data_IF_826109666624
#
_entry.id   IF_826109666624
#
_cell.length_a   1.000
_cell.length_b   1.000
_cell.length_c   1.000
_cell.angle_alpha   90.00
_cell.angle_beta   90.00
_cell.angle_gamma   90.00
#
_symmetry.space_group_name_H-M   'P 1'
#
loop_
_entity.id
_entity.type
_entity.pdbx_description
1 polymer ?
#
# COMPACT_ATOMS: atom_id res chain seq x y z
N UNK A 1 24.03 16.85 -8.00
CA UNK A 1 25.49 17.08 -8.32
C UNK A 1 25.11 17.79 -9.39
N UNK A 2 25.71 18.92 -9.06
CA UNK A 2 25.76 20.14 -10.54
C UNK A 2 27.01 19.81 -11.45
N UNK A 3 26.48 19.92 -13.06
CA UNK A 3 27.19 19.24 -14.21
C UNK A 3 27.02 17.35 -14.33
N UNK A 4 26.55 16.93 -13.13
CA UNK A 4 26.42 15.64 -14.36
C UNK A 4 24.79 15.27 -14.66
N UNK A 5 25.17 14.77 -16.00
CA UNK A 5 23.80 14.61 -16.92
C UNK A 5 23.76 13.03 -16.75
N UNK A 6 24.33 12.35 -16.78
CA UNK A 6 24.36 10.59 -16.48
C UNK A 6 24.85 9.62 -14.92
N UNK A 7 24.26 9.04 -14.29
CA UNK A 7 25.11 8.45 -13.26
C UNK A 7 25.15 7.03 -13.22
N UNK A 8 26.07 6.29 -12.93
CA UNK A 8 26.19 4.90 -13.48
C UNK A 8 26.77 4.53 -12.10
N UNK A 9 26.14 3.80 -11.17
CA UNK A 9 26.35 3.40 -9.78
C UNK A 9 26.40 1.43 -10.13
N UNK A 10 27.96 1.26 -9.79
CA UNK A 10 28.14 -0.28 -9.41
C UNK A 10 28.02 -1.39 -11.04
N UNK A 11 29.11 -0.34 -11.91
CA UNK A 11 29.20 -0.93 -13.22
C UNK A 11 29.69 -2.51 -13.79
N UNK A 12 31.02 -2.21 -12.59
CA UNK A 12 32.27 -3.14 -13.09
C UNK A 12 32.95 -3.57 -11.48
N UNK A 13 32.51 -2.44 -10.85
CA UNK A 13 32.74 -3.15 -8.80
C UNK A 13 31.23 -2.49 -8.41
N UNK A 14 31.03 -3.03 -7.11
CA UNK A 14 30.65 -2.83 -5.98
C UNK A 14 30.52 -1.18 -5.61
N UNK A 15 28.94 -0.91 -5.78
CA UNK A 15 29.45 1.11 -5.72
C UNK A 15 28.55 1.26 -4.86
N UNK A 16 28.01 2.25 -4.19
CA UNK A 16 26.92 2.81 -3.43
C UNK A 16 26.97 4.09 -3.32
N UNK A 17 25.80 4.66 -3.51
CA UNK A 17 25.20 6.22 -3.92
C UNK A 17 23.73 6.26 -2.77
N UNK A 18 24.21 7.20 -1.24
CA UNK A 18 23.20 7.64 -0.61
C UNK A 18 22.92 8.94 -1.26
N UNK A 19 21.53 9.28 -1.47
CA UNK A 19 20.81 10.12 -1.26
C UNK A 19 19.96 10.72 -0.21
N UNK A 20 19.91 11.79 0.66
CA UNK A 20 18.97 12.04 1.35
C UNK A 20 17.48 13.30 1.47
N UNK A 21 16.52 12.63 1.65
CA UNK A 21 15.32 13.50 0.57
C UNK A 21 15.45 15.13 1.29
N UNK A 22 15.91 15.09 2.34
CA UNK A 22 16.38 16.44 3.28
C UNK A 22 17.70 17.20 3.13
N UNK A 23 18.16 18.31 2.68
CA UNK A 23 19.23 18.69 2.56
C UNK A 23 19.36 20.16 2.41
N UNK A 24 20.04 20.64 2.46
CA UNK A 24 20.46 22.31 2.11
C UNK A 24 20.21 22.21 0.75
N UNK A 25 20.54 21.72 0.14
CA UNK A 25 19.90 21.84 -1.55
C UNK A 25 18.66 21.49 -2.12
N UNK A 26 18.03 20.50 -1.33
CA UNK A 26 17.27 19.20 -1.92
C UNK A 26 16.22 19.18 -1.02
N UNK A 27 14.93 19.37 -1.13
CA UNK A 27 13.95 18.52 -0.23
C UNK A 27 12.48 18.23 -1.51
N UNK A 28 11.07 17.97 -1.07
CA UNK A 28 10.01 17.25 -1.36
C UNK A 28 10.06 18.39 -2.57
N UNK A 29 10.03 19.85 -2.80
CA UNK A 29 9.56 20.86 -3.75
C UNK A 29 10.83 21.13 -4.09
N UNK A 30 11.86 20.56 -4.27
CA UNK A 30 13.91 21.07 -4.77
C UNK A 30 14.38 19.30 -4.98
N UNK A 31 13.34 18.43 -6.18
CA UNK A 31 13.86 17.40 -5.79
C UNK A 31 15.41 16.80 -6.57
N UNK A 32 15.58 15.90 -6.59
CA UNK A 32 17.12 15.35 -7.04
C UNK A 32 16.77 15.15 -8.65
N UNK A 33 17.19 15.89 -9.79
CA UNK A 33 17.24 15.98 -11.19
C UNK A 33 18.92 14.87 -11.71
N UNK A 34 18.58 14.06 -12.71
CA UNK A 34 19.41 13.84 -13.21
C UNK A 34 18.69 13.26 -15.09
N UNK A 35 19.86 13.23 -15.82
CA UNK A 35 19.58 12.73 -17.33
C UNK A 35 19.21 11.44 -16.86
N UNK A 36 20.16 10.22 -17.51
CA UNK A 36 19.84 8.78 -17.15
C UNK A 36 20.44 8.41 -15.51
N UNK A 37 19.50 7.42 -15.17
CA UNK A 37 20.23 6.62 -13.99
C UNK A 37 20.38 5.30 -14.30
N UNK A 38 21.66 4.42 -13.89
CA UNK A 38 21.42 3.38 -13.96
C UNK A 38 22.21 2.74 -12.76
N UNK A 39 21.42 1.67 -12.20
CA UNK A 39 22.19 0.93 -10.93
C UNK A 39 22.70 -0.13 -11.57
N UNK A 40 23.63 -0.58 -11.78
CA UNK A 40 24.34 -1.63 -12.15
C UNK A 40 24.12 -2.77 -11.20
N UNK A 41 24.65 -3.88 -11.69
CA UNK A 41 24.28 -5.33 -11.12
C UNK A 41 25.06 -5.40 -9.82
N UNK A 42 25.92 -4.15 -9.49
CA UNK A 42 26.74 -4.16 -8.44
C UNK A 42 26.55 -3.26 -7.77
N UNK A 43 25.73 -2.36 -7.89
CA UNK A 43 25.04 -1.29 -7.80
C UNK A 43 24.24 -0.86 -6.62
N UNK A 44 24.17 -0.24 -5.20
CA UNK A 44 22.98 0.02 -4.52
C UNK A 44 23.13 1.68 -4.40
N UNK A 45 21.95 2.35 -4.69
CA UNK A 45 21.35 3.52 -4.41
C UNK A 45 20.44 3.33 -3.19
N UNK A 46 20.67 4.26 -1.98
CA UNK A 46 20.22 3.83 -1.00
C UNK A 46 19.09 5.87 -0.63
N UNK A 47 17.94 5.50 -0.52
CA UNK A 47 17.53 6.81 -0.32
C UNK A 47 16.98 7.05 1.03
N UNK A 48 17.30 7.61 1.32
CA UNK A 48 17.00 8.22 3.46
C UNK A 48 15.91 9.18 3.05
N UNK A 49 15.04 9.10 3.93
CA UNK A 49 14.14 9.32 4.00
C UNK A 49 14.05 10.60 4.95
N UNK A 50 13.06 11.58 5.07
CA UNK A 50 13.07 12.82 6.03
C UNK A 50 11.75 12.68 7.05
N UNK A 51 12.69 12.88 8.53
CA UNK A 51 11.48 12.45 9.40
C UNK A 51 11.95 13.96 10.52
N UNK A 52 10.94 14.65 10.57
CA UNK A 52 11.18 16.10 11.40
C UNK A 52 11.65 16.04 12.80
N UNK A 53 11.14 14.64 13.49
CA UNK A 53 11.48 14.45 14.98
C UNK A 53 9.92 14.94 15.59
N UNK A 54 9.08 15.59 15.01
CA UNK A 54 7.70 15.90 15.67
C UNK A 54 6.58 14.58 15.84
N UNK A 55 5.61 15.29 15.80
CA UNK A 55 4.43 14.45 15.73
C UNK A 55 3.53 14.87 14.47
N UNK A 56 3.53 15.86 13.92
CA UNK A 56 2.97 15.92 12.87
C UNK A 56 3.81 15.58 12.07
N UNK A 57 3.05 14.11 11.47
CA UNK A 57 3.48 13.10 10.36
C UNK A 57 3.32 13.45 8.86
N UNK A 58 2.67 14.97 8.78
CA UNK A 58 2.54 15.81 7.58
C UNK A 58 3.78 16.67 6.74
N UNK A 59 4.40 16.96 7.13
CA UNK A 59 5.74 17.04 7.14
C UNK A 59 6.74 16.39 6.68
N UNK A 60 7.09 15.01 6.59
CA UNK A 60 8.06 14.05 6.12
C UNK A 60 7.38 13.39 5.23
N UNK A 61 8.84 13.24 4.77
CA UNK A 61 8.84 12.60 3.13
C UNK A 61 10.04 11.43 2.95
N UNK A 62 9.78 10.89 1.88
CA UNK A 62 10.56 10.53 1.22
C UNK A 62 11.60 10.94 0.09
N UNK A 63 12.39 10.25 -0.40
CA UNK A 63 13.63 10.86 -1.78
C UNK A 63 12.27 10.84 -3.20
N UNK A 64 12.50 12.24 -3.84
CA UNK A 64 12.24 12.42 -5.00
C UNK A 64 13.33 12.54 -5.88
N UNK A 65 13.20 11.66 -6.70
CA UNK A 65 14.51 11.37 -7.73
C UNK A 65 13.49 11.89 -9.39
N UNK A 66 13.98 13.07 -10.15
CA UNK A 66 13.69 13.08 -11.67
C UNK A 66 14.60 12.61 -12.25
N UNK A 67 14.43 11.79 -13.69
CA UNK A 67 15.11 11.08 -14.71
C UNK A 67 14.48 11.27 -15.64
N UNK A 68 15.71 11.74 -16.72
CA UNK A 68 15.46 11.11 -17.96
C UNK A 68 14.55 9.35 -18.43
N UNK A 69 15.68 9.09 -18.56
CA UNK A 69 15.41 7.35 -17.79
C UNK A 69 15.99 6.56 -16.65
N UNK A 70 15.54 5.45 -15.89
CA UNK A 70 16.21 4.88 -15.37
C UNK A 70 15.93 3.71 -15.40
N UNK A 71 17.61 2.93 -15.57
CA UNK A 71 17.61 1.72 -15.52
C UNK A 71 18.54 0.69 -14.38
N UNK A 72 17.84 0.05 -13.06
CA UNK A 72 18.17 -1.07 -12.49
C UNK A 72 18.59 -2.09 -13.21
N UNK A 73 19.68 -2.84 -13.31
CA UNK A 73 20.14 -3.78 -13.68
C UNK A 73 19.78 -4.95 -12.52
N UNK A 74 20.12 -6.37 -13.41
CA UNK A 74 19.93 -7.32 -12.53
C UNK A 74 21.18 -7.11 -11.40
N UNK A 75 20.62 -7.80 -10.06
CA UNK A 75 21.44 -7.57 -9.14
C UNK A 75 21.82 -5.88 -8.56
N UNK A 76 21.77 -5.06 -9.30
CA UNK A 76 21.05 -3.39 -8.39
C UNK A 76 19.95 -3.18 -7.98
N UNK A 77 19.95 -2.40 -7.07
CA UNK A 77 19.34 -2.25 -6.13
C UNK A 77 19.21 -0.34 -5.81
N UNK A 78 17.92 -0.08 -5.99
CA UNK A 78 17.57 0.73 -5.20
C UNK A 78 16.74 0.88 -4.06
N UNK A 79 16.79 1.48 -2.66
CA UNK A 79 16.79 0.58 -1.09
C UNK A 79 16.56 1.92 -0.45
N UNK A 80 14.56 1.91 0.07
CA UNK A 80 14.77 2.93 1.53
C UNK A 80 14.33 1.76 2.25
N UNK A 81 14.53 0.57 2.87
CA UNK A 81 14.59 -0.75 3.48
C UNK A 81 15.34 -0.13 5.06
N UNK A 82 13.71 0.18 5.73
CA UNK A 82 14.68 0.12 7.37
C UNK A 82 14.48 1.82 7.74
N UNK A 83 14.23 2.70 6.35
CA UNK A 83 14.39 3.90 6.35
C UNK A 83 13.49 4.91 6.01
N UNK A 84 12.12 4.45 7.05
CA UNK A 84 10.77 5.76 7.25
C UNK A 84 10.98 6.13 8.78
N UNK A 85 10.26 5.86 9.72
CA UNK A 85 10.05 6.09 10.72
C UNK A 85 10.70 5.46 12.01
N UNK A 86 11.41 5.98 12.61
CA UNK A 86 12.45 5.06 13.77
C UNK A 86 11.21 4.79 14.54
N UNK A 87 11.93 3.88 15.86
CA UNK A 87 11.64 3.45 17.12
C UNK A 87 10.42 3.91 17.57
N UNK A 88 9.80 4.06 17.80
CA UNK A 88 8.14 4.76 18.64
C UNK A 88 7.22 5.48 17.74
N UNK A 89 8.18 5.84 16.44
CA UNK A 89 7.79 6.65 15.41
C UNK A 89 6.49 6.03 14.53
N UNK A 90 5.73 7.34 13.75
CA UNK A 90 4.80 6.92 12.50
C UNK A 90 3.70 6.97 13.06
N UNK A 91 2.66 7.38 12.11
CA UNK A 91 0.75 7.71 12.47
C UNK A 91 0.50 6.05 13.04
N UNK A 92 1.03 4.68 12.22
CA UNK A 92 0.35 3.18 12.76
C UNK A 92 1.80 2.81 13.61
N UNK A 93 2.09 3.52 14.36
CA UNK A 93 3.60 2.66 15.10
C UNK A 93 2.95 1.61 16.08
N UNK A 94 3.98 0.96 16.32
CA UNK A 94 3.68 -0.19 17.70
C UNK A 94 3.67 0.38 19.17
N UNK A 95 3.43 -0.28 19.46
CA UNK A 95 3.09 0.00 21.47
C UNK A 95 4.70 -0.27 21.70
N UNK A 96 4.44 0.59 23.21
CA UNK A 96 6.01 -0.59 24.39
C UNK A 96 4.96 -1.86 24.77
N UNK A 97 4.67 -2.68 24.71
CA UNK A 97 4.65 -4.12 24.91
C UNK A 97 5.54 -5.41 25.31
N UNK A 98 5.24 -6.19 26.14
CA UNK A 98 6.36 -7.61 26.07
C UNK A 98 6.32 -7.98 24.60
N UNK A 99 7.05 -9.41 23.93
CA UNK A 99 6.86 -9.48 22.91
C UNK A 99 5.78 -9.36 21.58
N UNK A 100 4.69 -9.40 22.15
CA UNK A 100 3.49 -9.43 21.65
C UNK A 100 2.60 -8.06 21.32
N UNK A 101 3.57 -7.04 21.30
CA UNK A 101 2.75 -5.76 20.95
C UNK A 101 1.87 -5.30 19.88
N UNK A 102 1.72 -4.13 19.98
CA UNK A 102 0.79 -3.74 18.68
C UNK A 102 1.51 -3.49 17.69
N UNK A 103 0.85 -4.30 16.41
CA UNK A 103 1.71 -4.32 15.02
C UNK A 103 1.79 -3.01 14.37
N UNK A 104 3.08 -2.53 13.98
CA UNK A 104 2.86 -1.77 13.06
C UNK A 104 1.92 -1.62 11.65
N UNK A 105 1.82 -0.25 11.28
CA UNK A 105 0.71 -0.54 10.03
C UNK A 105 1.02 0.71 9.27
N UNK A 106 1.21 0.54 8.01
CA UNK A 106 0.98 1.44 6.55
C UNK A 106 0.41 1.06 5.57
N UNK A 107 -0.61 1.51 5.05
CA UNK A 107 -0.80 0.84 3.82
C UNK A 107 -1.94 -0.37 4.33
N UNK A 108 -1.27 -1.79 5.37
CA UNK A 108 -2.10 -2.52 5.70
C UNK A 108 -1.58 -2.80 7.16
N UNK A 109 -2.75 -3.28 7.99
CA UNK A 109 -2.76 -3.38 8.98
C UNK A 109 -1.97 -4.47 9.46
N UNK A 110 -1.07 -4.04 10.67
CA UNK A 110 0.09 -4.22 11.38
C UNK A 110 -1.11 -5.82 12.20
N UNK A 111 -0.28 -6.88 12.87
CA UNK A 111 -1.32 -7.41 14.00
C UNK A 111 -0.11 -7.96 15.05
N UNK A 112 -0.70 -8.34 16.21
CA UNK A 112 -0.36 -8.71 17.17
C UNK A 112 -1.13 -8.66 18.67
N UNK A 113 -0.72 -9.21 19.85
CA UNK A 113 -1.74 -9.24 21.04
C UNK A 113 -2.60 -7.98 21.17
N UNK A 114 -1.79 -7.01 21.40
CA UNK A 114 -2.28 -5.88 21.96
C UNK A 114 -3.27 -5.07 19.91
N UNK A 115 -3.51 -5.71 19.55
CA UNK A 115 -3.64 -4.74 18.18
C UNK A 115 -2.95 -4.72 16.66
N UNK A 116 -3.85 -3.68 15.96
CA UNK A 116 -2.97 -3.09 14.89
C UNK A 116 -3.18 -1.81 15.30
N UNK A 117 -1.57 -1.25 14.68
CA UNK A 117 -1.33 0.38 14.44
C UNK A 117 -2.70 0.79 13.42
N UNK A 118 -2.67 2.21 13.28
CA UNK A 118 -3.70 2.71 12.47
C UNK A 118 -3.06 2.55 11.34
N UNK A 119 -4.28 2.65 10.11
CA UNK A 119 -3.68 2.36 8.78
C UNK A 119 -3.73 4.01 8.37
N UNK A 120 -3.03 4.39 6.90
CA UNK A 120 -2.50 5.63 6.53
C UNK A 120 -2.16 5.62 5.07
N UNK A 121 -1.74 6.95 4.96
CA UNK A 121 -1.20 6.89 3.46
C UNK A 121 -2.13 6.78 2.26
N UNK A 122 -1.73 7.63 1.09
CA UNK A 122 -2.72 7.52 0.47
C UNK A 122 -2.48 6.26 -0.60
N UNK A 123 -3.29 6.32 -1.02
CA UNK A 123 -3.36 4.72 -2.37
C UNK A 123 -3.22 5.44 -3.64
N UNK A 124 -3.16 6.08 -3.54
CA UNK A 124 -2.90 6.99 -5.01
C UNK A 124 -1.25 7.58 -5.33
N UNK A 125 -1.05 8.64 -4.45
CA UNK A 125 -0.18 9.30 -4.16
C UNK A 125 0.85 9.34 -2.92
N UNK A 126 1.10 7.69 -3.13
CA UNK A 126 1.89 7.40 -1.63
C UNK A 126 3.30 7.65 -1.62
N UNK A 127 3.20 8.71 -0.76
CA UNK A 127 4.65 9.48 -0.19
C UNK A 127 4.86 9.04 1.18
N UNK A 128 4.39 8.85 2.04
CA UNK A 128 4.03 8.04 3.23
C UNK A 128 5.26 7.11 3.72
N UNK A 129 6.05 7.48 4.91
CA UNK A 129 7.20 6.41 5.39
C UNK A 129 6.23 5.44 6.06
N UNK A 130 7.04 4.54 5.97
CA UNK A 130 6.46 3.44 7.15
C UNK A 130 6.71 3.51 8.97
N UNK A 131 6.02 3.27 9.24
CA UNK A 131 5.80 3.20 10.85
C UNK A 131 6.76 2.19 11.72
N UNK A 132 7.61 2.52 12.43
CA UNK A 132 8.35 1.85 13.40
C UNK A 132 7.52 0.69 14.60
N UNK A 133 8.16 0.20 15.35
CA UNK A 133 8.07 -0.53 16.34
C UNK A 133 7.78 0.19 17.62
N UNK A 134 7.16 -0.32 19.25
CA UNK A 134 7.79 -0.09 20.17
C UNK A 134 9.52 -0.14 20.41
N UNK A 135 9.93 0.70 21.26
CA UNK A 135 11.31 0.49 22.13
C UNK A 135 11.68 -0.66 22.93
N UNK A 136 11.17 -1.40 23.41
CA UNK A 136 10.96 -2.25 23.84
C UNK A 136 11.82 -3.35 23.04
N UNK A 137 13.03 -4.36 23.68
CA UNK A 137 13.35 -5.57 22.90
C UNK A 137 13.80 -5.08 21.42
N UNK A 138 14.68 -3.99 21.11
CA UNK A 138 15.25 -3.41 20.19
C UNK A 138 14.59 -3.02 18.97
N UNK A 139 13.73 -1.72 18.96
CA UNK A 139 12.77 -2.06 18.10
C UNK A 139 13.23 -1.50 16.42
N UNK A 140 12.19 -2.01 15.57
CA UNK A 140 12.63 -1.60 13.97
C UNK A 140 12.22 -0.74 13.25
N UNK A 141 12.41 -0.19 12.29
CA UNK A 141 12.15 1.39 11.61
C UNK A 141 11.14 0.43 10.11
N UNK A 142 10.37 1.59 10.09
CA UNK A 142 9.52 0.99 9.10
C UNK A 142 10.69 1.30 7.67
N UNK A 143 9.45 0.87 7.05
CA UNK A 143 10.05 1.91 5.27
C UNK A 143 10.02 3.18 4.54
N UNK A 144 11.39 3.59 3.79
CA UNK A 144 11.08 4.58 3.54
C UNK A 144 10.01 5.30 2.36
N UNK A 145 10.41 6.52 1.60
CA UNK A 145 9.72 6.61 0.96
C UNK A 145 10.35 6.88 -0.39
N UNK A 146 9.83 6.48 -1.33
CA UNK A 146 10.33 6.34 -2.53
C UNK A 146 9.46 7.05 -3.76
N UNK A 147 9.96 8.33 -4.17
CA UNK A 147 9.23 9.08 -5.83
C UNK A 147 10.01 8.97 -6.63
N UNK A 148 9.69 7.91 -7.85
CA UNK A 148 10.69 8.25 -9.06
C UNK A 148 9.61 8.61 -10.27
N UNK A 149 10.07 9.96 -10.61
CA UNK A 149 9.18 10.43 -12.15
C UNK A 149 10.21 10.71 -13.10
N UNK A 150 9.81 9.81 -13.93
CA UNK A 150 11.03 9.50 -15.40
C UNK A 150 10.67 9.48 -16.39
N UNK A 151 10.66 10.64 -17.65
CA UNK A 151 10.06 10.85 -18.43
C UNK A 151 10.25 10.28 -19.56
N UNK A 152 11.26 9.56 -19.54
CA UNK A 152 11.70 8.24 -20.68
C UNK A 152 10.97 6.78 -20.13
N UNK A 153 12.02 6.09 -19.99
CA UNK A 153 11.59 4.68 -20.07
C UNK A 153 12.00 4.07 -18.68
N UNK A 154 11.56 3.34 -17.64
CA UNK A 154 11.92 2.76 -16.43
C UNK A 154 11.80 1.67 -16.77
N UNK A 155 13.45 0.93 -16.67
CA UNK A 155 13.79 -0.46 -16.37
C UNK A 155 14.16 -1.14 -15.49
N UNK A 156 13.26 -2.30 -15.06
CA UNK A 156 13.36 -2.56 -13.57
C UNK A 156 14.04 -4.00 -14.17
N UNK A 157 14.84 -4.49 -14.07
CA UNK A 157 15.55 -6.02 -13.81
C UNK A 157 16.21 -7.02 -12.23
N UNK A 158 16.42 -5.63 -11.74
CA UNK A 158 16.71 -5.59 -10.00
C UNK A 158 15.83 -5.80 -9.11
N UNK A 159 16.47 -4.80 -7.99
CA UNK A 159 15.02 -4.66 -6.52
C UNK A 159 15.04 -2.87 -7.07
N UNK A 160 13.68 -2.79 -6.25
CA UNK A 160 13.59 -1.06 -6.11
C UNK A 160 12.52 -1.97 -5.22
N UNK A 161 13.11 -1.00 -3.47
CA UNK A 161 12.23 -1.60 -2.03
C UNK A 161 12.44 -0.76 -0.69
N UNK A 162 11.34 -0.61 0.05
CA UNK A 162 11.48 0.22 0.51
C UNK A 162 10.44 -0.06 1.72
N UNK A 163 11.19 -1.60 2.03
CA UNK A 163 10.59 -2.81 3.21
C UNK A 163 10.63 -2.21 4.78
N UNK A 164 10.18 -2.67 5.45
CA UNK A 164 10.17 -2.42 6.79
C UNK A 164 11.76 -3.29 7.54
N UNK A 165 12.17 -2.54 8.09
CA UNK A 165 13.68 -3.30 9.21
C UNK A 165 12.73 -4.48 9.68
N UNK A 166 13.82 -5.49 9.96
CA UNK A 166 13.22 -6.78 10.48
C UNK A 166 13.33 -6.74 12.02
N UNK A 167 12.48 -7.54 12.53
CA UNK A 167 12.93 -7.70 13.99
C UNK A 167 14.40 -8.16 14.54
N UNK A 168 14.66 -7.37 15.67
CA UNK A 168 16.56 -7.68 15.85
C UNK A 168 15.77 -8.93 16.99
N UNK A 169 14.64 -8.47 17.64
CA UNK A 169 14.83 -10.25 18.95
C UNK A 169 13.07 -9.79 19.19
N UNK A 170 12.29 -10.13 20.04
CA UNK A 170 11.19 -10.63 19.75
C UNK A 170 10.24 -9.80 19.78
N UNK A 171 10.76 -8.68 19.05
CA UNK A 171 9.10 -7.74 18.87
C UNK A 171 8.81 -7.75 17.44
N UNK A 172 7.63 -6.55 16.66
CA UNK A 172 7.37 -6.99 15.39
C UNK A 172 8.50 -6.43 14.78
N UNK A 173 8.90 -6.43 13.50
CA UNK A 173 9.28 -5.96 12.34
C UNK A 173 8.82 -4.50 12.01
N UNK A 174 9.24 -3.58 10.81
CA UNK A 174 8.83 -2.41 10.84
C UNK A 174 7.86 -2.78 9.55
N UNK A 175 6.93 -1.67 9.50
CA UNK A 175 5.67 -1.66 8.32
C UNK A 175 6.51 -0.94 7.12
N UNK A 176 6.32 -1.64 6.13
CA UNK A 176 6.30 -1.68 4.72
C UNK A 176 6.36 0.40 4.41
N UNK A 177 7.01 0.89 3.92
CA UNK A 177 6.68 2.36 3.09
C UNK A 177 5.83 2.38 1.93
N UNK A 178 6.46 3.45 1.00
CA UNK A 178 5.89 3.98 0.44
C UNK A 178 6.75 4.04 -1.39
N UNK A 179 6.37 3.22 -2.08
CA UNK A 179 6.79 3.68 -3.47
C UNK A 179 5.68 3.90 -5.13
N UNK A 180 6.41 5.42 -5.70
CA UNK A 180 5.61 5.54 -6.78
C UNK A 180 6.78 5.88 -7.66
N UNK A 181 6.18 5.42 -8.76
CA UNK A 181 6.82 5.33 -9.60
C UNK A 181 5.77 5.97 -10.87
N UNK A 182 6.46 7.33 -11.51
CA UNK A 182 5.43 7.71 -12.55
C UNK A 182 6.53 7.49 -14.00
N UNK A 183 6.00 7.04 -14.87
CA UNK A 183 6.94 6.94 -16.17
C UNK A 183 6.28 7.06 -16.83
N UNK A 184 6.92 7.64 -18.40
CA UNK A 184 6.58 7.02 -19.80
C UNK A 184 6.30 5.71 -20.10
N UNK A 185 7.26 4.88 -20.22
CA UNK A 185 7.40 3.75 -20.23
C UNK A 185 7.66 2.78 -19.11
N UNK A 186 6.97 1.87 -18.43
CA UNK A 186 7.38 1.05 -17.30
C UNK A 186 7.75 -0.32 -18.14
N UNK A 187 9.42 -1.14 -17.61
CA UNK A 187 9.51 -2.25 -18.19
C UNK A 187 9.97 -3.00 -17.01
N UNK A 188 9.65 -4.28 -16.83
CA UNK A 188 10.55 -4.96 -15.74
C UNK A 188 10.38 -6.45 -16.40
N UNK A 189 11.80 -6.46 -16.09
CA UNK A 189 12.56 -8.28 -16.56
C UNK A 189 12.01 -9.68 -15.56
N UNK A 190 12.62 -10.28 -15.74
CA UNK A 190 12.33 -11.63 -15.60
C UNK A 190 12.11 -11.63 -13.74
N UNK A 191 13.55 -11.04 -13.20
CA UNK A 191 14.20 -10.97 -11.98
C UNK A 191 13.67 -9.51 -10.81
N UNK A 192 13.29 -9.05 -11.87
CA UNK A 192 12.32 -7.65 -11.17
C UNK A 192 11.91 -7.80 -9.91
N UNK A 193 12.50 -6.91 -8.75
CA UNK A 193 11.13 -6.92 -7.63
C UNK A 193 11.16 -5.24 -7.11
N UNK A 194 9.76 -5.12 -7.26
CA UNK A 194 9.30 -4.34 -6.28
C UNK A 194 8.41 -4.38 -5.17
N UNK A 195 9.40 -3.42 -3.88
CA UNK A 195 8.75 -4.78 -2.29
C UNK A 195 8.45 -3.19 -1.33
N UNK A 196 7.35 -3.05 -1.11
CA UNK A 196 6.82 -2.52 0.17
C UNK A 196 6.56 -3.43 1.27
N UNK A 197 7.31 -4.18 1.76
CA UNK A 197 6.36 -5.37 2.35
C UNK A 197 6.51 -5.01 4.33
N UNK A 198 5.64 -5.59 5.33
CA UNK A 198 5.86 -5.33 6.14
C UNK A 198 7.39 -6.56 7.10
N UNK A 199 7.36 -6.62 7.81
CA UNK A 199 8.15 -7.97 8.47
C UNK A 199 7.60 -8.34 9.48
N UNK A 200 7.92 -9.38 9.75
CA UNK A 200 7.98 -10.59 10.84
C UNK A 200 8.85 -10.10 12.31
N UNK A 201 8.10 -10.44 13.53
CA UNK A 201 9.08 -11.06 14.56
C UNK A 201 7.86 -12.06 15.56
N UNK A 202 7.69 -11.98 16.34
CA UNK A 202 6.61 -12.34 17.44
C UNK A 202 5.66 -11.33 17.06
N UNK A 203 4.95 -10.33 16.64
CA UNK A 203 4.22 -9.69 16.01
C UNK A 203 4.39 -9.61 14.63
N UNK A 204 3.34 -8.93 14.07
CA UNK A 204 3.66 -8.77 12.70
C UNK A 204 3.19 -7.41 12.35
N UNK A 205 3.39 -7.06 11.19
CA UNK A 205 3.39 -5.70 10.41
C UNK A 205 2.97 -5.49 9.20
N UNK A 206 2.15 -4.43 9.02
CA UNK A 206 1.53 -4.19 7.20
C UNK A 206 2.55 -3.68 6.66
N UNK A 207 2.28 -4.52 4.95
CA UNK A 207 2.51 -4.63 3.60
C UNK A 207 2.15 -2.53 3.71
N UNK A 208 3.56 -2.24 2.70
CA UNK A 208 2.77 -0.34 2.32
C UNK A 208 2.43 -0.15 1.22
N UNK A 209 2.33 1.31 0.32
CA UNK A 209 2.01 1.11 -0.67
C UNK A 209 2.89 1.14 -2.06
N UNK A 210 2.51 0.86 -3.45
CA UNK A 210 2.74 0.94 -4.24
C UNK A 210 2.06 1.34 -5.49
N UNK A 211 2.46 2.61 -5.95
CA UNK A 211 1.73 3.33 -6.96
C UNK A 211 2.55 3.25 -8.47
N UNK A 212 1.86 2.67 -9.59
CA UNK A 212 2.62 3.09 -10.88
C UNK A 212 1.90 3.44 -12.07
N UNK A 213 2.21 4.67 -12.03
CA UNK A 213 2.09 5.18 -13.27
C UNK A 213 2.43 4.94 -14.66
N UNK A 214 1.94 4.94 -16.04
CA UNK A 214 3.13 4.47 -16.86
C UNK A 214 1.99 5.19 -17.93
N UNK A 215 2.82 5.35 -19.09
CA UNK A 215 2.07 5.56 -20.56
C UNK A 215 1.48 4.04 -21.30
N UNK A 216 2.79 3.23 -21.11
CA UNK A 216 3.21 2.55 -22.10
C UNK A 216 3.69 1.19 -21.09
N UNK A 217 3.47 -0.15 -20.98
CA UNK A 217 3.87 -0.90 -19.97
C UNK A 217 4.05 -2.48 -20.87
N UNK A 218 5.26 -2.89 -20.75
CA UNK A 218 5.73 -4.21 -22.00
C UNK A 218 5.12 -5.60 -20.77
N UNK A 219 4.15 -5.06 -19.53
CA UNK A 219 4.48 -6.41 -18.54
C UNK A 219 2.78 -6.81 -18.25
N UNK A 220 2.48 -7.83 -18.14
CA UNK A 220 1.14 -8.01 -17.35
C UNK A 220 0.83 -8.09 -16.06
N UNK A 221 0.51 -6.57 -15.05
CA UNK A 221 1.13 -6.30 -13.77
C UNK A 221 0.39 -7.37 -12.88
N UNK A 222 -0.62 -7.54 -13.29
CA UNK A 222 -1.73 -8.56 -12.06
C UNK A 222 -0.31 -10.05 -12.21
N UNK A 223 0.15 -10.54 -13.12
CA UNK A 223 1.06 -11.70 -13.39
C UNK A 223 2.30 -11.09 -12.73
N UNK A 224 2.76 -10.17 -12.37
CA UNK A 224 4.12 -9.93 -11.60
C UNK A 224 3.45 -9.67 -10.34
N UNK A 225 2.35 -9.23 -10.17
CA UNK A 225 1.26 -9.23 -8.43
C UNK A 225 1.55 -10.71 -7.34
N UNK A 226 0.85 -11.25 -9.01
CA UNK A 226 1.21 -12.55 -8.46
C UNK A 226 1.88 -13.59 -8.39
N UNK A 227 2.84 -13.07 -8.86
CA UNK A 227 4.34 -13.92 -8.94
C UNK A 227 4.86 -13.19 -7.80
N UNK A 228 4.45 -12.39 -6.94
CA UNK A 228 5.57 -12.03 -5.58
C UNK A 228 6.93 -10.65 -6.39
N UNK A 229 6.72 -10.09 -7.72
CA UNK A 229 7.81 -9.40 -8.30
C UNK A 229 7.40 -8.13 -7.76
N UNK A 230 5.81 -7.57 -7.80
CA UNK A 230 5.20 -6.69 -6.97
C UNK A 230 4.37 -6.65 -5.80
N UNK A 231 5.16 -6.22 -4.35
CA UNK A 231 4.43 -6.79 -3.33
C UNK A 231 4.19 -5.51 -2.33
N UNK A 232 3.19 -5.90 -1.78
CA UNK A 232 2.73 -5.14 -0.48
C UNK A 232 2.65 -6.14 1.04
N UNK A 233 3.13 -7.68 0.39
CA UNK A 233 3.21 -8.07 1.52
C UNK A 233 3.02 -7.62 3.12
N UNK A 234 2.10 -8.65 3.57
CA UNK A 234 2.17 -8.50 5.70
C UNK A 234 3.38 -9.28 5.34
N UNK A 235 3.23 -9.83 6.81
CA UNK A 235 4.07 -10.93 7.61
C UNK A 235 3.33 -11.69 8.43
N UNK A 236 4.13 -12.70 8.94
CA UNK A 236 3.58 -13.68 10.03
C UNK A 236 4.78 -14.33 10.84
N UNK A 237 4.32 -14.26 11.72
CA UNK A 237 5.42 -13.86 13.05
C UNK A 237 4.48 -14.25 14.47
N UNK A 238 4.63 -15.42 15.40
CA UNK A 238 4.41 -15.82 16.64
C UNK A 238 2.45 -16.15 16.65
N UNK A 239 2.10 -16.88 15.39
CA UNK A 239 0.82 -16.56 15.03
C UNK A 239 -0.23 -15.26 14.73
N UNK A 240 0.21 -14.30 14.67
CA UNK A 240 -0.25 -13.19 13.93
C UNK A 240 0.43 -13.24 12.58
N UNK A 241 -1.22 -12.76 12.12
CA UNK A 241 -0.49 -12.91 10.62
C UNK A 241 -1.52 -11.41 10.40
N UNK A 242 -0.40 -10.46 9.85
CA UNK A 242 -0.77 -8.99 9.46
C UNK A 242 -1.53 -8.65 7.81
N UNK A 243 -1.87 -7.76 7.66
CA UNK A 243 -2.15 -7.77 6.24
C UNK A 243 -1.34 -6.93 5.08
N UNK A 244 -1.50 -7.23 3.94
CA UNK A 244 -1.08 -6.68 2.73
C UNK A 244 -1.34 -4.70 2.58
N UNK A 245 -0.46 -4.35 2.01
CA UNK A 245 -1.32 -3.15 1.94
C UNK A 245 -1.64 -2.86 0.13
N UNK A 246 -1.22 -1.61 -0.79
CA UNK A 246 -1.96 -1.92 -1.73
C UNK A 246 -1.45 -1.37 -2.62
N UNK A 247 -1.47 -2.06 -4.27
CA UNK A 247 -1.09 -1.59 -5.21
C UNK A 247 -1.69 -1.22 -5.83
N UNK A 248 -1.53 0.20 -6.81
CA UNK A 248 -2.52 0.82 -7.46
C UNK A 248 -1.72 0.58 -8.86
N UNK A 249 -2.51 0.95 -9.86
CA UNK A 249 -1.68 1.46 -11.63
C UNK A 249 -2.72 2.15 -12.12
N UNK A 250 -2.17 2.83 -12.82
CA UNK A 250 -2.68 3.69 -13.55
C UNK A 250 -2.47 3.74 -14.91
N UNK A 251 -2.97 3.69 -16.56
CA UNK A 251 -2.14 3.63 -17.62
C UNK A 251 -2.63 5.12 -17.93
N UNK A 252 -1.69 6.25 -17.92
CA UNK A 252 -2.02 7.67 -18.12
C UNK A 252 -2.54 8.35 -19.91
N UNK A 253 -3.81 8.51 -19.98
CA UNK A 253 -4.16 9.34 -20.89
C UNK A 253 -5.10 8.16 -21.81
N UNK A 254 -5.61 6.89 -20.56
CA UNK A 254 -6.59 5.62 -21.41
C UNK A 254 -7.06 5.90 -19.41
N UNK A 255 -7.05 5.40 -18.39
CA UNK A 255 -7.72 5.79 -17.73
C UNK A 255 -7.99 7.32 -17.23
N UNK A 256 -8.77 6.97 -16.36
CA UNK A 256 -9.08 8.51 -15.87
C UNK A 256 -8.73 8.72 -15.20
N UNK A 257 -8.58 9.66 -14.09
CA UNK A 257 -7.38 10.52 -13.09
C UNK A 257 -7.84 9.82 -12.13
N UNK A 258 -7.04 8.91 -11.29
CA UNK A 258 -7.59 8.04 -10.03
C UNK A 258 -8.28 6.84 -9.91
N UNK A 259 -8.49 6.76 -11.50
CA UNK A 259 -9.57 5.71 -12.12
C UNK A 259 -8.98 4.39 -12.30
N UNK A 260 -7.47 4.06 -12.28
CA UNK A 260 -7.02 2.68 -12.56
C UNK A 260 -7.45 1.56 -11.77
N UNK A 261 -6.33 0.91 -11.45
CA UNK A 261 -6.99 -0.71 -10.62
C UNK A 261 -6.52 -0.52 -9.80
N UNK A 262 -7.03 -1.14 -8.50
CA UNK A 262 -6.34 -1.40 -6.79
C UNK A 262 -6.03 -3.16 -7.29
N UNK A 263 -4.83 -3.60 -6.98
CA UNK A 263 -4.51 -4.80 -6.53
C UNK A 263 -4.26 -5.09 -5.11
N UNK A 264 -4.73 -6.41 -4.61
CA UNK A 264 -4.33 -6.38 -2.92
C UNK A 264 -4.05 -8.27 -3.29
N UNK A 265 -2.64 -8.28 -2.41
CA UNK A 265 -2.17 -9.56 -2.55
C UNK A 265 -1.14 -9.93 -1.59
N UNK A 266 -1.96 -10.57 -0.66
CA UNK A 266 -1.02 -11.20 0.41
C UNK A 266 -0.54 -12.63 0.51
N UNK A 267 0.13 -13.40 -0.18
CA UNK A 267 0.82 -14.10 -0.63
C UNK A 267 0.06 -15.40 0.50
N UNK A 268 -0.82 -15.68 0.07
CA UNK A 268 -2.05 -16.65 0.87
C UNK A 268 -1.57 -16.40 2.44
N UNK A 269 -1.27 -15.51 3.09
CA UNK A 269 -1.62 -15.05 4.21
C UNK A 269 -2.81 -14.64 4.93
N UNK A 270 -3.66 -15.26 5.40
CA UNK A 270 -5.49 -15.36 5.64
C UNK A 270 -4.56 -14.52 7.22
N UNK A 271 -4.90 -12.90 6.96
CA UNK A 271 -5.09 -12.00 8.24
C UNK A 271 -5.39 -10.67 8.40
N UNK A 272 -5.11 -9.93 8.93
CA UNK A 272 -5.62 -8.48 8.68
C UNK A 272 -6.03 -8.22 7.15
N UNK A 273 -6.16 -7.00 6.80
CA UNK A 273 -6.71 -6.12 5.47
C UNK A 273 -5.72 -5.31 5.33
N UNK A 274 -5.60 -5.40 4.28
CA UNK A 274 -5.31 -3.76 3.66
C UNK A 274 -6.33 -2.74 3.84
N UNK A 275 -6.13 -1.29 4.05
CA UNK A 275 -6.50 0.00 4.12
C UNK A 275 -6.83 0.80 3.19
N UNK A 276 -7.96 0.95 2.82
CA UNK A 276 -8.11 2.76 2.55
C UNK A 276 -8.65 3.71 3.28
N UNK A 277 -7.80 4.93 3.47
CA UNK A 277 -8.29 5.67 4.33
C UNK A 277 -9.72 6.20 4.00
N UNK A 278 -10.36 7.01 4.86
CA UNK A 278 -12.00 8.07 4.56
C UNK A 278 -11.65 8.56 3.21
N UNK A 279 -12.52 8.13 2.08
CA UNK A 279 -12.13 9.04 1.16
C UNK A 279 -13.66 8.51 -0.16
N UNK A 280 -13.46 9.18 -1.75
CA UNK A 280 -14.25 8.86 -2.70
C UNK A 280 -13.51 7.98 -3.35
N UNK A 281 -13.77 6.64 -3.34
CA UNK A 281 -12.92 5.82 -4.24
C UNK A 281 -13.54 5.80 -5.48
N UNK A 282 -13.11 5.41 -6.56
CA UNK A 282 -13.88 5.44 -8.00
C UNK A 282 -12.17 4.04 -8.91
N UNK A 283 -12.30 3.05 -8.85
CA UNK A 283 -11.48 2.23 -9.85
C UNK A 283 -11.93 1.34 -10.88
N UNK A 284 -10.62 1.46 -11.86
CA UNK A 284 -11.31 0.56 -13.15
C UNK A 284 -11.50 -0.76 -12.32
N UNK A 285 -11.00 -1.73 -11.65
CA UNK A 285 -10.82 -2.85 -11.29
C UNK A 285 -10.51 -2.55 -9.86
N UNK A 286 -11.13 -3.47 -8.86
CA UNK A 286 -10.53 -4.22 -7.62
C UNK A 286 -9.96 -5.80 -7.39
N UNK A 287 -8.78 -6.24 -7.40
CA UNK A 287 -8.10 -7.71 -7.67
C UNK A 287 -7.91 -8.02 -6.54
N UNK A 288 -8.39 -9.11 -5.45
CA UNK A 288 -7.55 -9.19 -4.70
C UNK A 288 -7.69 -10.86 -4.58
N UNK A 289 -6.42 -10.99 -4.70
CA UNK A 289 -5.40 -12.30 -4.66
C UNK A 289 -4.97 -13.06 -3.34
N UNK A 290 -5.31 -14.09 -3.17
CA UNK A 290 -3.64 -14.70 -2.08
C UNK A 290 -4.02 -14.35 -0.80
N UNK A 291 -5.31 -14.21 -0.03
CA UNK A 291 -5.41 -13.39 0.86
C UNK A 291 -5.60 -11.97 0.91
N UNK A 292 -5.12 -11.34 -0.23
CA UNK A 292 -5.59 -9.83 -0.03
C UNK A 292 -6.55 -9.04 0.30
N UNK A 293 -7.38 -9.24 1.91
CA UNK A 293 -8.12 -8.40 2.08
C UNK A 293 -8.16 -6.92 1.80
N UNK A 294 -8.93 -6.06 1.77
CA UNK A 294 -9.04 -4.95 1.95
C UNK A 294 -10.07 -4.30 2.74
N UNK A 295 -10.02 -3.17 3.77
CA UNK A 295 -11.22 -2.55 4.24
C UNK A 295 -11.00 -0.72 3.48
N UNK A 296 -12.40 -0.53 3.63
CA UNK A 296 -12.24 0.71 3.40
C UNK A 296 -13.03 1.76 4.44
N UNK A 297 -12.36 2.28 4.99
CA UNK A 297 -13.06 2.85 6.47
C UNK A 297 -13.46 4.43 6.32
N UNK A 298 -13.96 4.26 7.60
CA UNK A 298 -15.10 5.64 7.31
C UNK A 298 -16.41 6.21 6.91
N UNK A 299 -17.69 6.07 7.65
CA UNK A 299 -18.48 6.11 7.20
C UNK A 299 -19.10 7.28 5.99
N UNK A 300 -18.29 8.42 5.59
CA UNK A 300 -18.39 9.11 4.80
C UNK A 300 -17.59 8.48 3.49
N UNK A 301 -17.06 7.14 3.62
CA UNK A 301 -16.40 7.09 2.44
C UNK A 301 -17.33 6.35 1.55
N UNK A 302 -17.28 6.99 -0.26
CA UNK A 302 -17.51 6.43 -0.94
C UNK A 302 -16.70 5.09 -1.49
N UNK A 303 -17.46 4.09 -2.25
CA UNK A 303 -16.63 3.10 -3.38
C UNK A 303 -17.64 3.50 -4.59
N UNK A 304 -17.08 4.04 -5.90
CA UNK A 304 -17.96 3.73 -7.13
C UNK A 304 -17.59 2.67 -7.76
N UNK A 305 -18.58 1.80 -7.81
CA UNK A 305 -18.17 0.37 -9.58
C UNK A 305 -19.25 1.01 -10.11
N UNK A 306 -18.22 1.21 -11.63
CA UNK A 306 -19.10 1.18 -13.00
C UNK A 306 -19.06 -0.02 -13.80
N UNK A 307 -18.53 -1.03 -13.53
CA UNK A 307 -18.61 -2.26 -14.37
C UNK A 307 -18.85 -3.47 -13.29
N UNK A 308 -19.96 -3.95 -13.79
CA UNK A 308 -20.45 -5.60 -13.59
C UNK A 308 -19.49 -6.41 -12.22
N UNK A 309 -18.40 -6.33 -13.02
CA UNK A 309 -17.12 -6.78 -12.64
C UNK A 309 -16.20 -6.35 -11.67
N UNK A 310 -16.25 -5.35 -11.30
CA UNK A 310 -15.68 -4.08 -11.08
C UNK A 310 -14.70 -4.42 -9.76
N UNK A 311 -15.18 -5.72 -8.81
CA UNK A 311 -14.37 -6.70 -8.02
C UNK A 311 -14.23 -7.77 -8.28
N UNK A 312 -12.97 -8.31 -8.64
CA UNK A 312 -12.67 -9.59 -8.57
C UNK A 312 -11.88 -10.17 -7.27
N UNK A 313 -11.81 -11.48 -7.06
CA UNK A 313 -10.57 -12.36 -6.70
C UNK A 313 -10.78 -13.53 -6.82
N UNK A 314 -10.01 -14.53 -5.99
CA UNK A 314 -9.69 -16.30 -6.29
C UNK A 314 -10.43 -16.89 -5.30
N UNK A 315 -9.67 -18.40 -5.80
CA UNK A 315 -10.14 -19.32 -4.83
C UNK A 315 -9.59 -19.15 -3.35
N UNK A 316 -9.12 -18.35 -3.48
CA UNK A 316 -9.32 -17.64 -1.45
C UNK A 316 -10.25 -17.29 -0.90
N UNK A 317 -10.96 -16.71 -1.67
CA UNK A 317 -12.54 -15.21 -1.67
C UNK A 317 -12.06 -14.27 -0.77
N UNK A 318 -10.59 -13.36 -0.95
CA UNK A 318 -10.61 -12.62 0.23
C UNK A 318 -11.78 -11.57 0.38
N UNK A 319 -11.64 -10.75 1.00
CA UNK A 319 -12.59 -9.89 1.82
C UNK A 319 -12.51 -8.80 1.53
N UNK A 320 -13.54 -7.75 0.85
CA UNK A 320 -13.78 -6.59 0.86
C UNK A 320 -14.90 -5.54 1.59
N UNK A 321 -14.33 -5.20 2.70
CA UNK A 321 -15.57 -4.56 3.45
C UNK A 321 -15.36 -2.86 3.49
N UNK A 322 -16.67 -2.30 3.39
CA UNK A 322 -16.42 -0.62 3.34
C UNK A 322 -17.71 -0.62 4.40
N UNK A 323 -16.94 0.38 5.24
CA UNK A 323 -17.53 1.04 6.24
C UNK A 323 -18.44 2.10 5.36
N UNK A 324 -18.21 2.59 4.45
CA UNK A 324 -19.43 3.71 4.23
C UNK A 324 -20.18 3.39 3.00
N UNK A 325 -20.33 3.86 1.83
CA UNK A 325 -21.57 3.78 0.69
C UNK A 325 -20.62 3.05 -0.33
N UNK A 326 -21.17 1.65 -0.67
CA UNK A 326 -20.48 1.17 -2.27
C UNK A 326 -21.89 1.34 -3.02
N UNK A 327 -21.43 2.50 -3.89
CA UNK A 327 -22.41 3.04 -5.20
C UNK A 327 -22.29 2.09 -6.47
N UNK A 328 -23.05 1.93 -6.89
CA UNK A 328 -23.22 0.91 -8.18
C UNK A 328 -23.41 1.70 -9.29
N UNK A 329 -22.78 2.11 -10.37
CA UNK A 329 -23.45 2.89 -11.65
C UNK A 329 -23.62 1.86 -12.73
N UNK A 330 -23.10 1.35 -13.01
CA UNK A 330 -23.33 0.42 -14.39
C UNK A 330 -24.82 -0.19 -14.48
N UNK A 331 -24.65 -0.32 -15.41
CA UNK A 331 -25.92 -1.10 -15.97
C UNK A 331 -26.25 -2.67 -15.63
N UNK A 332 -27.06 -3.77 -15.46
CA UNK A 332 -27.50 -4.56 -14.60
C UNK A 332 -27.25 -5.04 -13.97
N UNK A 333 -26.59 -6.45 -13.33
CA UNK A 333 -26.36 -7.34 -12.40
C UNK A 333 -24.82 -7.21 -11.72
N UNK A 334 -25.21 -6.57 -11.20
CA UNK A 334 -23.65 -6.65 -10.17
C UNK A 334 -23.24 -8.18 -9.72
N UNK A 335 -21.99 -8.33 -10.39
CA UNK A 335 -21.27 -10.03 -10.51
C UNK A 335 -20.26 -9.77 -9.04
N UNK A 336 -20.07 -10.89 -8.22
CA UNK A 336 -19.55 -10.83 -7.05
C UNK A 336 -18.92 -12.32 -7.18
N UNK A 337 -17.24 -12.26 -7.62
CA UNK A 337 -16.62 -13.81 -7.97
C UNK A 337 -15.64 -13.69 -7.31
N UNK A 338 -15.11 -14.75 -6.37
CA UNK A 338 -13.91 -14.84 -5.80
C UNK A 338 -13.56 -13.81 -4.36
N UNK A 339 -14.56 -13.61 -4.24
CA UNK A 339 -14.54 -12.73 -3.12
C UNK A 339 -15.45 -12.79 -2.20
N UNK A 340 -15.20 -11.91 -0.93
CA UNK A 340 -16.39 -11.80 -0.21
C UNK A 340 -16.73 -9.95 0.08
N UNK A 341 -17.91 -9.86 -0.18
CA UNK A 341 -18.44 -8.45 -0.43
C UNK A 341 -18.57 -8.02 0.99
N UNK A 342 -18.43 -7.18 1.87
CA UNK A 342 -18.89 -6.83 2.99
C UNK A 342 -19.60 -5.57 3.02
N UNK A 343 -20.62 -5.58 3.37
CA UNK A 343 -21.13 -3.87 3.57
C UNK A 343 -21.60 -3.48 5.15
N UNK A 344 -20.90 -2.16 5.62
CA UNK A 344 -20.50 -2.23 7.11
C UNK A 344 -21.47 -0.77 6.91
N UNK A 345 -21.88 -0.32 5.75
CA UNK A 345 -22.70 1.04 5.66
C UNK A 345 -23.75 0.79 4.75
N UNK A 346 -23.49 0.89 3.71
CA UNK A 346 -24.52 1.48 2.76
C UNK A 346 -24.75 0.68 1.58
N UNK A 347 -25.23 -0.23 0.62
CA UNK A 347 -24.80 -0.22 -0.91
C UNK A 347 -26.28 0.60 -2.10
N UNK A 348 -26.13 1.46 -2.62
CA UNK A 348 -26.55 2.21 -3.28
C UNK A 348 -26.82 2.24 -5.15
N UNK A 349 -27.62 1.80 -5.66
CA UNK A 349 -28.00 1.73 -7.41
C UNK A 349 -27.70 0.44 -7.55
N UNK A 350 -27.90 -1.03 -6.43
CA UNK A 350 -27.76 -2.09 -7.23
C UNK A 350 -29.39 -2.87 -7.13
N UNK A 351 -29.75 -3.16 -8.68
CA UNK A 351 -30.97 -3.84 -8.80
C UNK A 351 -30.79 -5.33 -8.43
N UNK A 352 -29.87 -5.94 -8.71
CA UNK A 352 -29.55 -7.29 -9.36
C UNK A 352 -28.40 -7.57 -8.70
N UNK A 353 -27.97 -8.78 -8.23
CA UNK A 353 -26.60 -9.39 -7.80
C UNK A 353 -26.82 -10.22 -7.64
N UNK A 354 -25.38 -10.77 -8.62
CA UNK A 354 -24.64 -12.42 -8.88
C UNK A 354 -24.03 -13.00 -7.45
N UNK A 355 -24.56 -13.89 -6.68
CA UNK A 355 -23.13 -13.88 -6.13
C UNK A 355 -22.46 -15.63 -6.74
N UNK A 356 -21.49 -15.70 -7.18
CA UNK A 356 -20.87 -17.02 -6.98
C UNK A 356 -20.80 -17.31 -8.41
N UNK A 357 -21.40 -16.72 -9.10
CA UNK A 357 -21.51 -16.92 -10.62
C UNK A 357 -20.45 -17.76 -11.63
N UNK A 358 -19.39 -17.45 -11.11
CA UNK A 358 -18.04 -18.31 -12.42
C UNK A 358 -17.31 -18.63 -11.15
N UNK A 359 -16.88 -18.41 -10.02
CA UNK A 359 -15.85 -18.65 -8.47
C UNK A 359 -16.66 -18.83 -7.77
N UNK A 360 -16.63 -19.10 -6.52
CA UNK A 360 -17.20 -19.11 -5.33
C UNK A 360 -17.15 -17.84 -4.39
N UNK A 361 -17.98 -17.11 -3.95
CA UNK A 361 -18.29 -15.83 -3.73
C UNK A 361 -19.12 -15.78 -2.84
N UNK A 362 -19.02 -14.83 -1.27
CA UNK A 362 -19.66 -14.30 -0.81
C UNK A 362 -20.32 -13.02 -0.53
N UNK A 363 -21.38 -12.68 0.42
CA UNK A 363 -21.77 -11.15 0.34
C UNK A 363 -22.37 -11.08 1.94
N UNK A 364 -21.76 -10.48 2.50
CA UNK A 364 -21.46 -10.28 4.28
C UNK A 364 -22.79 -8.56 4.44
N UNK A 365 -23.91 -8.97 5.23
CA UNK A 365 -24.66 -7.19 4.71
C UNK A 365 -24.64 -7.61 6.60
N UNK A 366 -24.60 -6.16 7.34
CA UNK A 366 -24.85 -5.90 8.82
C UNK A 366 -26.05 -5.53 8.99
N UNK A 367 -26.50 -6.06 9.95
CA UNK A 367 -28.22 -5.36 10.21
C UNK A 367 -28.41 -4.70 11.17
N UNK A 368 -26.87 -3.90 11.68
CA UNK A 368 -26.83 -2.70 12.40
C UNK A 368 -25.59 -1.59 11.69
N UNK A 369 -26.19 -0.75 10.46
CA UNK A 369 -24.97 0.26 10.35
C UNK A 369 -25.51 1.61 10.68
N UNK A 370 -24.77 2.31 10.05
CA UNK A 370 -25.30 4.26 10.42
C UNK A 370 -26.44 3.93 9.45
N UNK A 371 -26.13 3.37 8.16
CA UNK A 371 -27.59 3.71 7.20
C UNK A 371 -28.49 2.96 7.46
N UNK A 372 -28.69 2.04 7.54
CA UNK A 372 -29.68 0.65 8.34
C UNK A 372 -29.23 0.10 9.96
N UNK A 373 -30.33 0.68 10.62
CA UNK A 373 -30.67 0.09 11.58
C UNK A 373 -32.06 0.39 12.28
N UNK A 374 -32.29 -0.53 13.68
CA UNK A 374 -33.96 -0.34 13.87
C UNK A 374 -33.92 0.49 15.03
N UNK A 375 -34.02 1.98 14.68
CA UNK A 375 -35.07 2.96 15.35
C UNK A 375 -36.27 2.53 16.06
N UNK A 376 -36.05 2.20 16.89
CA UNK A 376 -37.37 2.01 18.12
C UNK A 376 -37.90 3.66 18.39
N UNK A 377 -38.95 3.73 17.74
CA UNK A 377 -39.61 4.99 18.46
C UNK A 377 -40.11 4.97 19.52
N UNK A 378 -39.12 6.06 19.97
CA UNK A 378 -38.89 6.64 21.31
C UNK A 378 -40.27 6.89 21.31
N UNK A 379 -41.56 6.59 21.78
CA UNK A 379 -42.82 7.17 21.92
C UNK A 379 -42.31 8.35 23.10
N UNK A 380 -42.65 9.18 22.76
CA UNK A 380 -42.15 10.75 23.71
C UNK A 380 -43.82 10.84 23.95
N UNK A 381 -44.37 10.80 25.63
CA UNK A 381 -45.13 10.76 26.04
C UNK A 381 -45.18 12.17 26.53
N UNK A 382 -45.60 13.19 25.94
CA UNK A 382 -45.72 14.25 26.24
C UNK A 382 -46.62 14.28 27.45
N UNK A 383 -46.59 14.07 28.73
CA UNK A 383 -47.93 14.33 29.76
C UNK A 383 -48.17 15.64 29.68
N UNK A 384 -48.97 16.61 29.23
CA UNK A 384 -49.57 17.44 29.48
C UNK A 384 -50.27 17.40 31.12
N UNK A 385 -49.51 17.96 31.79
CA UNK A 385 -50.32 18.66 33.16
C UNK A 385 -51.45 19.87 33.03
N UNK A 386 -52.92 18.78 33.21
CA UNK A 386 -53.67 19.97 33.39
C UNK A 386 -53.64 20.84 34.80
#
# INVERSE_FOLDING_TARGET
IAGVNSVLIGGSQTAGMTLYANTWAHNSSNPYEFGDITVGGLGTMTLVSYDSGDTDYTNDYGTVIEASNLTVDSGGIITANGLGYGVTRGPGAGTNAYCLAKGPSHGGYGNGESGSGSIYGDVYEPRSLGSGTGSLYDGSAGGGAIKLVVSGITTINGTVSADGAPAKTCNAGGSGGSIWVNTNSLSLGANALISAQGKAGVASSGGGRIALYYNTVSIDIPTYVSSGKINTFGANGGGYISGSGTIYTEQKGVDAVKGGNLLVDNNNLDGKSAGLISSSYQFASIKLTREGHTDIVGNDSTLTLSSSSGITGDATVPKITSEGTIVYTGSGVLNINGVDLGVKGDIAGVNSVLIGGSQTAGMTLYANTWAHNQEIPTIQMTMEQQ
#
